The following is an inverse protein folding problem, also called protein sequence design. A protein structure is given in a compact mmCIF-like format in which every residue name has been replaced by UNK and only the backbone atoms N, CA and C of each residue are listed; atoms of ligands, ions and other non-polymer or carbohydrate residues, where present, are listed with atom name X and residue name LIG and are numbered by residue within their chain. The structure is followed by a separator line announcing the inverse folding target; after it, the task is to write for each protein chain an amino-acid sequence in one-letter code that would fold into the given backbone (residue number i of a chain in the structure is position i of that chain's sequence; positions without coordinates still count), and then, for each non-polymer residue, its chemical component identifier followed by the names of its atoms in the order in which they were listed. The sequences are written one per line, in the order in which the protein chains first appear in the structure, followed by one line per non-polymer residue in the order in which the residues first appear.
data_IF_556832942822
#
_entry.id   IF_556832942822
#
_cell.length_a   1.000
_cell.length_b   1.000
_cell.length_c   1.000
_cell.angle_alpha   90.00
_cell.angle_beta   90.00
_cell.angle_gamma   90.00
#
_symmetry.space_group_name_H-M   'P 1'
#
loop_
_entity.id
_entity.type
_entity.pdbx_description
1 polymer ?
#
# COMPACT_ATOMS: atom_id res chain seq x y z
N UNK A 1 18.34 -2.70 -0.96
CA UNK A 1 19.29 -1.87 0.02
C UNK A 1 18.39 -0.82 0.38
N UNK A 2 17.60 -0.64 -0.40
CA UNK A 2 16.31 0.87 -0.37
C UNK A 2 15.38 0.37 0.46
N UNK A 3 14.86 -0.89 0.34
CA UNK A 3 13.55 -1.54 1.85
C UNK A 3 14.39 -1.39 2.77
N UNK A 4 15.38 -2.00 2.98
CA UNK A 4 16.15 -2.07 4.30
C UNK A 4 16.25 -0.86 4.86
N UNK A 5 16.66 0.09 4.07
CA UNK A 5 16.92 1.27 4.62
C UNK A 5 15.67 2.29 4.78
N UNK A 6 14.65 2.38 4.28
CA UNK A 6 13.58 2.99 4.19
C UNK A 6 13.10 2.45 5.83
N UNK A 7 13.10 0.87 5.78
CA UNK A 7 12.22 0.14 7.04
C UNK A 7 12.91 0.90 8.35
N UNK A 8 14.50 1.10 8.11
CA UNK A 8 15.00 1.66 9.50
C UNK A 8 14.91 3.31 9.81
N UNK A 9 14.55 4.10 8.95
CA UNK A 9 14.43 5.30 9.16
C UNK A 9 12.97 5.75 8.78
N UNK A 10 12.15 5.08 8.72
CA UNK A 10 10.24 5.68 8.63
C UNK A 10 9.57 4.96 9.89
N UNK A 11 8.87 4.82 10.41
CA UNK A 11 7.74 4.25 11.50
C UNK A 11 6.56 3.91 10.65
N UNK A 12 6.47 3.84 9.52
CA UNK A 12 5.21 3.49 8.21
C UNK A 12 6.09 3.15 7.29
N UNK A 13 6.01 2.21 6.48
CA UNK A 13 6.14 2.11 4.76
C UNK A 13 4.54 2.11 4.23
N UNK A 14 4.32 2.36 3.63
CA UNK A 14 3.19 2.56 2.34
C UNK A 14 3.46 2.38 0.98
N UNK A 15 2.53 0.74 0.24
CA UNK A 15 2.91 0.59 -0.96
C UNK A 15 2.08 1.23 -1.46
N UNK A 16 1.50 2.28 -2.72
CA UNK A 16 0.71 1.82 -3.13
C UNK A 16 0.60 1.35 -4.38
N UNK A 17 -0.13 0.87 -5.54
CA UNK A 17 -0.05 0.31 -6.57
C UNK A 17 -1.77 -0.20 -7.31
N UNK A 18 -1.64 0.69 -8.54
CA UNK A 18 -3.03 0.16 -9.72
C UNK A 18 -3.00 -1.48 -9.51
N UNK A 19 -2.84 -2.84 -8.86
CA UNK A 19 -2.77 -3.96 -9.03
C UNK A 19 -3.18 -4.47 -7.71
N UNK A 20 -3.75 -6.01 -8.09
CA UNK A 20 -4.58 -6.63 -6.32
C UNK A 20 -3.40 -6.71 -5.32
N UNK A 21 -3.57 -6.23 -4.28
CA UNK A 21 -2.59 -5.97 -2.91
C UNK A 21 -1.95 -7.46 -3.14
N UNK A 22 -3.14 -9.02 -3.13
CA UNK A 22 -2.49 -9.94 -3.08
C UNK A 22 -1.95 -10.36 -3.97
N UNK A 23 -0.52 -10.67 -3.94
CA UNK A 23 0.44 -11.27 -5.20
C UNK A 23 1.20 -9.79 -5.63
N UNK A 24 0.97 -8.55 -4.99
CA UNK A 24 1.06 -7.35 -5.88
C UNK A 24 3.14 -6.87 -5.52
N UNK A 25 3.41 -5.77 -5.49
CA UNK A 25 4.40 -5.17 -5.44
C UNK A 25 4.49 -4.78 -3.66
N UNK A 26 3.13 -4.55 -3.21
CA UNK A 26 3.20 -4.40 -1.68
C UNK A 26 3.50 -6.12 -1.07
N UNK A 27 3.57 -7.04 -1.44
CA UNK A 27 3.53 -8.42 -1.31
C UNK A 27 4.60 -8.48 -0.69
N UNK A 28 5.71 -8.56 -2.92
CA UNK A 28 6.71 -8.51 -2.78
C UNK A 28 8.09 -7.82 -1.60
N UNK A 29 7.60 -7.06 -1.13
CA UNK A 29 7.60 -5.68 -0.11
C UNK A 29 7.66 -6.38 0.94
N UNK A 30 7.31 -6.88 1.81
CA UNK A 30 6.74 -7.36 2.63
C UNK A 30 7.49 -8.86 2.68
N UNK A 31 7.51 -9.46 1.97
CA UNK A 31 8.43 -10.69 1.64
C UNK A 31 10.16 -10.42 1.68
N UNK A 32 10.55 -9.25 1.31
CA UNK A 32 11.86 -8.36 1.20
C UNK A 32 12.33 -8.13 2.37
N UNK A 33 11.02 -7.69 3.28
CA UNK A 33 11.59 -7.10 5.02
C UNK A 33 11.40 -8.62 5.90
N UNK A 34 10.40 -9.59 5.38
CA UNK A 34 10.75 -10.69 6.21
C UNK A 34 12.18 -11.71 5.81
N UNK A 35 12.36 -11.82 4.93
CA UNK A 35 13.35 -12.38 4.32
C UNK A 35 14.83 -11.42 5.13
N UNK A 36 14.57 -10.62 5.44
CA UNK A 36 15.75 -9.67 6.10
C UNK A 36 15.47 -9.94 8.09
N UNK A 37 14.19 -10.19 8.60
CA UNK A 37 13.91 -9.82 9.43
C UNK A 37 13.20 -8.72 10.14
N UNK A 38 13.03 -7.83 9.29
CA UNK A 38 13.09 -6.65 9.36
C UNK A 38 11.58 -6.07 9.68
N UNK A 39 11.42 -5.72 11.19
CA UNK A 39 9.63 -5.20 11.48
C UNK A 39 9.46 -3.69 11.50
N UNK A 40 8.87 -3.50 10.35
CA UNK A 40 7.83 -1.69 9.91
C UNK A 40 6.56 -1.86 9.87
N UNK A 41 6.08 -1.53 10.50
CA UNK A 41 4.88 -1.15 9.89
C UNK A 41 4.35 -0.86 8.40
N UNK A 42 3.82 -1.90 7.60
CA UNK A 42 3.80 -2.17 6.43
C UNK A 42 1.84 -1.31 6.07
N UNK A 43 1.65 -0.86 5.37
CA UNK A 43 0.09 -0.11 4.81
C UNK A 43 0.09 -0.47 3.14
N UNK A 44 -0.17 -1.32 2.63
CA UNK A 44 -0.55 -1.91 1.65
C UNK A 44 -2.01 -1.23 0.61
N UNK A 45 -1.57 -0.37 -0.32
CA UNK A 45 -3.05 0.30 -0.99
C UNK A 45 -3.07 -0.45 -2.50
N UNK A 46 -3.87 -0.66 -2.54
CA UNK A 46 -3.91 -1.33 -4.22
C UNK A 46 -5.63 -2.17 -3.84
N UNK A 47 -5.60 -2.59 -5.30
CA UNK A 47 -6.76 -3.22 -5.72
C UNK A 47 -7.41 -4.21 -5.20
N UNK A 48 -8.89 -4.18 -4.94
CA UNK A 48 -9.48 -5.63 -4.06
C UNK A 48 -9.08 -6.79 -5.07
N UNK A 49 -9.19 -7.98 -3.83
CA UNK A 49 -9.21 -9.42 -4.32
C UNK A 49 -10.62 -9.46 -5.30
N UNK A 50 -11.44 -8.79 -5.79
CA UNK A 50 -12.14 -8.81 -6.42
C UNK A 50 -12.67 -7.97 -7.69
N UNK A 51 -13.48 -8.41 -9.38
CA UNK A 51 -13.52 -7.64 -9.94
C UNK A 51 -14.60 -6.07 -9.43
N UNK A 52 -13.54 -4.71 -10.15
CA UNK A 52 -14.03 -3.70 -10.13
C UNK A 52 -14.78 -3.45 -11.13
N UNK A 53 -15.97 -2.71 -10.98
CA UNK A 53 -17.08 -2.08 -12.19
C UNK A 53 -16.31 -1.73 -13.68
N UNK A 54 -16.92 -1.63 -14.60
CA UNK A 54 -16.42 -0.31 -15.32
C UNK A 54 -17.34 0.24 -15.34
N UNK A 55 -15.97 1.76 -16.23
CA UNK A 55 -16.33 2.67 -15.45
C UNK A 55 -15.27 3.75 -15.88
N UNK A 56 -15.33 5.16 -15.90
CA UNK A 56 -14.16 5.82 -15.67
C UNK A 56 -13.05 5.26 -14.73
N UNK A 57 -11.90 5.42 -14.97
CA UNK A 57 -10.49 5.04 -14.11
C UNK A 57 -10.32 5.57 -12.89
N UNK A 58 -10.70 7.22 -13.13
CA UNK A 58 -9.96 7.76 -11.82
C UNK A 58 -11.53 7.70 -10.90
N UNK A 59 -12.66 7.92 -11.26
CA UNK A 59 -13.63 8.08 -10.22
C UNK A 59 -13.53 6.25 -10.06
N UNK A 60 -12.93 5.04 -10.46
CA UNK A 60 -13.38 3.93 -9.59
C UNK A 60 -11.58 3.62 -8.52
N UNK A 61 -10.69 4.41 -9.15
CA UNK A 61 -9.53 4.41 -8.17
C UNK A 61 -9.83 5.33 -6.72
N UNK A 62 -10.77 6.47 -7.20
CA UNK A 62 -11.06 7.12 -6.08
C UNK A 62 -11.92 6.66 -5.08
N UNK A 63 -13.10 5.85 -5.83
CA UNK A 63 -13.88 5.05 -5.11
C UNK A 63 -13.63 3.91 -4.04
N UNK A 64 -12.52 3.24 -4.58
CA UNK A 64 -11.38 2.63 -3.55
C UNK A 64 -10.58 3.43 -2.99
N UNK A 65 -10.31 4.36 -2.85
CA UNK A 65 -9.30 5.36 -1.68
C UNK A 65 -8.11 5.16 -2.34
N UNK A 66 -8.01 5.00 -3.51
CA UNK A 66 -6.93 4.61 -4.28
C UNK A 66 -6.38 6.23 -5.20
N UNK A 67 -7.26 7.35 -4.68
CA UNK A 67 -6.90 8.86 -5.10
C UNK A 67 -6.20 9.15 -3.91
N UNK A 68 -5.87 11.07 -4.42
CA UNK A 68 -4.52 11.82 -3.41
C UNK A 68 -5.37 11.87 -2.04
N UNK A 69 -6.43 12.01 -1.85
CA UNK A 69 -7.28 12.10 -0.42
C UNK A 69 -7.22 10.82 0.29
N UNK A 70 -8.38 9.65 -0.59
CA UNK A 70 -7.93 8.11 0.14
C UNK A 70 -6.46 7.70 0.42
N UNK A 71 -5.49 7.91 -0.41
CA UNK A 71 -4.34 7.39 0.54
C UNK A 71 -3.77 8.53 1.77
N UNK A 72 -4.22 9.70 1.70
CA UNK A 72 -3.89 10.43 2.77
C UNK A 72 -4.57 10.42 3.81
N UNK A 73 -5.99 10.08 3.97
CA UNK A 73 -6.91 9.34 4.78
C UNK A 73 -6.49 7.79 5.66
N UNK A 74 -5.97 7.13 4.71
CA UNK A 74 -5.24 5.96 4.84
C UNK A 74 -4.77 6.01 5.80
N UNK A 75 -3.26 6.43 5.37
CA UNK A 75 -2.54 7.29 6.30
C UNK A 75 -2.62 7.65 7.56
N UNK A 76 -3.74 8.31 7.69
CA UNK A 76 -3.47 9.19 8.96
C UNK A 76 -4.01 8.53 9.79
N UNK A 77 -5.67 7.50 9.59
CA UNK A 77 -6.41 6.54 9.98
C UNK A 77 -4.33 5.23 10.43
N UNK A 78 -4.00 5.20 9.78
CA UNK A 78 -2.64 4.30 10.06
C UNK A 78 -1.99 4.55 11.15
N UNK A 79 -1.71 5.71 11.05
CA UNK A 79 -0.78 6.78 12.15
C UNK A 79 -1.54 7.07 13.38
N UNK A 80 -2.75 7.26 13.76
CA UNK A 80 -3.70 7.47 14.68
C UNK A 80 -4.21 8.81 14.18
N UNK A 81 -4.01 9.61 13.84
CA UNK A 81 -4.45 10.89 13.52
C UNK A 81 -5.63 11.44 12.93
#
# INVERSE_FOLDING_TARGET
AVIAELAANHRLLVTVEENVVMGGAGSAVAEALAARGLSVPLLQLGLPDHFVDHGDSAQLLASLGLDGNGIAESIRARLGR
#
